data_IF_378438151445
#
_entry.id   IF_378438151445
#
_cell.length_a   1.000
_cell.length_b   1.000
_cell.length_c   1.000
_cell.angle_alpha   90.00
_cell.angle_beta   90.00
_cell.angle_gamma   90.00
#
_symmetry.space_group_name_H-M   'P 1'
#
loop_
_entity.id
_entity.type
_entity.pdbx_description
1 polymer ?
#
# COMPACT_ATOMS: atom_id res chain seq x y z
N UNK A 1 -3.21 9.72 -10.08
CA UNK A 1 -2.44 8.66 -9.51
C UNK A 1 -1.15 9.30 -9.40
N UNK A 2 -0.15 9.14 -8.18
CA UNK A 2 0.62 10.22 -7.92
C UNK A 2 2.00 9.43 -8.73
N UNK A 3 3.39 10.20 -9.20
CA UNK A 3 4.31 9.35 -9.54
C UNK A 3 5.10 8.75 -8.85
N UNK A 4 5.14 8.34 -7.81
CA UNK A 4 5.96 8.02 -6.34
C UNK A 4 4.94 6.49 -6.87
N UNK A 5 3.63 6.58 -6.88
CA UNK A 5 3.02 5.11 -6.75
C UNK A 5 2.82 4.33 -8.02
N UNK A 6 3.54 5.08 -9.41
CA UNK A 6 3.83 4.71 -10.58
C UNK A 6 4.96 3.50 -10.58
N UNK A 7 6.42 4.24 -9.90
CA UNK A 7 7.55 4.61 -9.77
C UNK A 7 7.42 2.61 -9.01
N UNK A 8 6.46 2.84 -7.78
CA UNK A 8 6.51 1.48 -7.01
C UNK A 8 6.01 0.68 -7.69
N UNK A 9 4.95 0.61 -8.46
CA UNK A 9 4.25 -0.20 -9.24
C UNK A 9 5.70 -1.17 -10.15
N UNK A 10 6.08 0.22 -10.96
CA UNK A 10 7.07 -0.72 -12.16
C UNK A 10 8.27 -1.30 -11.40
N UNK A 11 8.94 -0.49 -10.30
CA UNK A 11 9.72 -1.35 -9.53
C UNK A 11 9.64 -3.13 -9.28
N UNK A 12 8.11 -3.37 -9.03
CA UNK A 12 7.56 -4.44 -8.25
C UNK A 12 7.02 -5.44 -9.62
N UNK A 13 7.13 -4.74 -10.39
CA UNK A 13 6.69 -5.45 -11.81
C UNK A 13 7.44 -6.27 -12.77
N UNK A 14 8.44 -4.97 -12.81
CA UNK A 14 9.68 -4.98 -13.35
C UNK A 14 10.70 -6.80 -13.30
N UNK A 15 10.59 -7.44 -13.59
CA UNK A 15 12.02 -8.68 -13.65
C UNK A 15 12.37 -9.17 -14.95
N UNK A 16 12.68 -10.28 -15.13
CA UNK A 16 13.66 -11.10 -15.96
C UNK A 16 12.63 -11.40 -16.93
N UNK A 17 11.61 -11.60 -16.78
CA UNK A 17 10.42 -11.67 -18.04
C UNK A 17 9.93 -10.26 -18.83
N UNK A 18 10.34 -9.04 -18.08
CA UNK A 18 9.59 -7.85 -18.92
C UNK A 18 11.28 -7.18 -19.52
N UNK A 19 12.57 -7.41 -18.73
CA UNK A 19 13.55 -7.26 -19.43
C UNK A 19 14.78 -8.56 -19.66
N UNK A 20 15.40 -8.76 -20.45
CA UNK A 20 16.51 -9.84 -20.27
C UNK A 20 17.95 -9.21 -19.77
N UNK A 21 17.79 -8.27 -19.26
CA UNK A 21 18.91 -7.16 -19.11
C UNK A 21 18.81 -7.03 -17.26
N UNK A 22 17.41 -7.40 -17.30
CA UNK A 22 17.03 -7.27 -15.67
C UNK A 22 18.29 -7.41 -14.44
N UNK A 23 18.01 -6.97 -13.41
CA UNK A 23 19.12 -7.59 -12.59
C UNK A 23 18.13 -7.15 -11.18
N UNK A 24 18.57 -7.96 -10.03
CA UNK A 24 18.21 -7.32 -8.74
C UNK A 24 18.92 -6.25 -8.05
N UNK A 25 19.86 -5.63 -8.44
CA UNK A 25 21.30 -4.58 -8.70
C UNK A 25 20.55 -3.33 -9.53
N UNK A 26 19.88 -3.88 -10.78
CA UNK A 26 19.57 -2.76 -11.18
C UNK A 26 18.22 -3.09 -12.00
N UNK A 27 17.42 -3.15 -11.36
CA UNK A 27 15.56 -3.59 -11.75
C UNK A 27 15.61 -2.73 -13.29
N UNK A 28 15.77 -1.28 -13.65
CA UNK A 28 15.93 -0.60 -14.57
C UNK A 28 16.09 -1.10 -15.72
N UNK A 29 17.62 -1.86 -15.37
CA UNK A 29 18.32 -2.35 -16.46
C UNK A 29 17.49 -2.72 -17.84
N UNK A 30 17.32 -2.28 -19.19
CA UNK A 30 16.78 -2.30 -20.45
C UNK A 30 15.48 -2.23 -20.15
N UNK A 31 14.49 -1.82 -19.35
CA UNK A 31 12.89 -1.51 -19.73
C UNK A 31 12.26 -0.51 -20.12
N UNK A 32 13.45 0.31 -20.35
CA UNK A 32 12.92 2.00 -21.33
C UNK A 32 11.74 1.28 -22.05
N UNK A 33 12.03 1.14 -23.46
CA UNK A 33 11.39 0.50 -24.16
C UNK A 33 10.12 0.49 -23.80
N UNK A 34 9.96 -0.86 -23.00
CA UNK A 34 9.04 -1.20 -22.66
C UNK A 34 7.98 -0.51 -21.62
N UNK A 35 8.61 -0.07 -20.57
CA UNK A 35 7.94 0.80 -20.03
C UNK A 35 6.94 2.11 -20.30
N UNK A 36 7.77 2.89 -21.49
CA UNK A 36 7.64 3.94 -22.51
C UNK A 36 5.80 3.49 -22.70
N UNK A 37 6.14 1.96 -23.45
CA UNK A 37 4.73 1.77 -24.25
C UNK A 37 3.65 1.46 -22.80
N UNK A 38 3.95 1.05 -21.76
CA UNK A 38 3.22 0.80 -20.69
C UNK A 38 2.23 2.20 -20.38
N UNK A 39 3.54 2.97 -19.57
CA UNK A 39 2.97 4.55 -20.07
C UNK A 39 2.39 5.45 -20.60
N UNK A 40 2.69 5.04 -21.71
CA UNK A 40 1.43 5.60 -23.08
C UNK A 40 0.52 4.95 -22.98
N UNK A 41 0.43 4.03 -22.61
CA UNK A 41 -1.21 2.92 -23.00
C UNK A 41 -2.16 3.43 -21.55
N UNK A 42 -1.44 3.87 -20.55
CA UNK A 42 -2.05 4.04 -19.48
C UNK A 42 -2.23 5.66 -19.09
N UNK A 43 -1.95 6.49 -19.72
CA UNK A 43 -1.85 8.01 -19.53
C UNK A 43 -1.94 8.90 -20.61
N UNK A 44 -1.57 8.39 -21.82
CA UNK A 44 -1.68 8.73 -23.53
C UNK A 44 0.06 9.38 -23.33
N UNK A 45 -0.27 10.77 -23.65
CA UNK A 45 1.32 11.27 -24.25
C UNK A 45 2.07 10.95 -25.35
N UNK A 46 2.91 11.47 -25.33
CA UNK A 46 4.05 11.07 -26.81
C UNK A 46 5.16 10.30 -26.04
N UNK A 47 5.40 9.51 -26.76
CA UNK A 47 6.86 8.43 -26.48
C UNK A 47 7.98 9.34 -27.03
N UNK A 48 8.92 9.63 -26.85
CA UNK A 48 10.39 10.35 -27.24
C UNK A 48 11.59 9.48 -26.89
N UNK A 49 12.70 9.84 -27.60
CA UNK A 49 13.71 9.27 -27.21
C UNK A 49 14.86 9.83 -27.19
N UNK A 50 16.12 9.26 -26.55
CA UNK A 50 17.45 10.38 -26.75
C UNK A 50 18.58 9.30 -27.08
N UNK A 51 19.79 9.54 -27.48
CA UNK A 51 20.93 8.82 -27.15
C UNK A 51 21.29 8.54 -26.22
N UNK A 52 21.79 7.03 -26.05
CA UNK A 52 22.53 6.49 -24.64
C UNK A 52 23.72 5.62 -24.92
N UNK A 53 24.15 5.61 -23.88
CA UNK A 53 25.52 4.77 -24.46
C UNK A 53 25.08 3.23 -25.25
N UNK A 54 24.01 2.75 -24.51
CA UNK A 54 24.15 1.73 -25.45
C UNK A 54 22.68 1.73 -26.62
N UNK A 55 22.26 2.09 -27.29
CA UNK A 55 21.98 2.95 -28.02
C UNK A 55 20.30 3.83 -27.84
N UNK A 56 19.64 3.80 -27.84
CA UNK A 56 18.14 4.50 -28.21
C UNK A 56 17.62 4.33 -26.28
N UNK A 57 17.24 5.38 -25.89
CA UNK A 57 16.43 5.25 -24.29
C UNK A 57 15.03 5.73 -25.16
N UNK A 58 13.93 4.97 -24.29
CA UNK A 58 12.68 5.98 -24.76
C UNK A 58 12.20 6.10 -23.11
N UNK A 59 11.19 7.30 -23.36
CA UNK A 59 10.47 7.55 -22.20
C UNK A 59 9.24 8.49 -22.76
N UNK A 60 8.56 8.96 -21.82
CA UNK A 60 7.24 9.63 -22.24
C UNK A 60 7.12 11.19 -22.02
N UNK A 61 6.49 11.86 -22.81
CA UNK A 61 5.95 13.62 -22.73
C UNK A 61 4.56 13.28 -22.38
N UNK A 62 4.42 13.75 -21.33
CA UNK A 62 2.56 13.94 -20.97
C UNK A 62 2.63 15.33 -20.35
N UNK A 63 1.51 15.67 -21.40
CA UNK A 63 1.47 17.08 -20.73
C UNK A 63 2.35 18.14 -20.97
N UNK A 64 3.06 18.02 -21.66
CA UNK A 64 4.85 18.77 -21.76
C UNK A 64 5.72 18.61 -21.18
N UNK A 65 5.16 17.59 -19.72
CA UNK A 65 6.15 17.07 -18.86
C UNK A 65 6.80 15.57 -19.36
N UNK A 66 8.42 16.00 -19.16
CA UNK A 66 8.89 14.77 -18.99
C UNK A 66 9.03 13.45 -18.15
N UNK A 67 8.34 12.13 -18.36
CA UNK A 67 8.81 11.30 -17.46
C UNK A 67 9.53 10.32 -17.73
N UNK A 68 10.53 9.56 -17.37
CA UNK A 68 11.30 8.79 -17.25
C UNK A 68 12.04 8.09 -16.01
N UNK A 69 10.80 7.32 -15.90
CA UNK A 69 10.55 5.88 -14.89
C UNK A 69 12.06 5.19 -15.08
N UNK A 70 13.32 5.18 -16.17
CA UNK A 70 13.88 3.91 -16.10
C UNK A 70 15.34 4.92 -15.93
N UNK A 71 15.50 6.43 -15.77
CA UNK A 71 16.62 6.81 -15.84
C UNK A 71 17.57 6.27 -14.64
N UNK A 72 17.33 5.55 -13.71
CA UNK A 72 18.07 4.65 -12.91
C UNK A 72 18.64 3.42 -13.36
N UNK A 73 18.80 3.36 -14.52
CA UNK A 73 19.31 2.24 -15.19
C UNK A 73 21.03 2.50 -16.00
N UNK A 74 21.31 3.97 -15.66
CA UNK A 74 22.25 4.81 -16.55
C UNK A 74 23.14 5.23 -15.16
N UNK A 75 24.39 4.86 -14.92
CA UNK A 75 25.43 5.17 -13.57
C UNK A 75 25.70 7.40 -14.00
N UNK A 76 25.60 7.56 -15.52
CA UNK A 76 25.22 8.90 -15.58
C UNK A 76 24.37 9.56 -15.93
N UNK A 77 24.04 10.55 -15.89
CA UNK A 77 22.90 11.60 -16.38
C UNK A 77 23.00 11.92 -17.81
N UNK A 78 21.70 11.15 -18.44
CA UNK A 78 21.74 11.30 -19.95
C UNK A 78 21.49 12.63 -20.24
N UNK A 79 21.42 13.04 -21.15
CA UNK A 79 21.43 14.44 -21.96
C UNK A 79 20.26 14.11 -22.94
N UNK A 80 18.92 14.65 -22.21
CA UNK A 80 18.02 14.69 -23.38
C UNK A 80 17.42 15.51 -24.19
N UNK A 81 17.31 14.91 -25.44
CA UNK A 81 17.33 15.21 -27.22
C UNK A 81 15.41 15.37 -27.26
N UNK A 82 14.74 14.68 -26.32
CA UNK A 82 13.16 14.74 -26.85
C UNK A 82 12.47 14.23 -27.73
N UNK A 83 13.56 13.62 -28.74
CA UNK A 83 14.02 13.22 -29.66
C UNK A 83 12.12 12.63 -30.14
N UNK A 84 11.30 12.80 -31.34
CA UNK A 84 9.81 12.06 -31.39
C UNK A 84 9.89 10.78 -31.66
N UNK A 85 9.63 10.01 -30.79
CA UNK A 85 9.02 8.66 -31.55
C UNK A 85 7.94 8.07 -31.76
N UNK A 86 7.63 6.37 -31.88
CA UNK A 86 6.10 5.84 -31.91
C UNK A 86 6.67 4.93 -31.21
N UNK A 87 5.14 3.94 -31.01
CA UNK A 87 4.91 2.72 -30.46
C UNK A 87 6.05 1.71 -31.17
N UNK A 88 6.20 1.54 -32.86
CA UNK A 88 6.77 0.39 -33.17
C UNK A 88 8.32 0.86 -33.03
N UNK A 89 8.95 2.15 -33.06
CA UNK A 89 10.51 2.51 -33.19
C UNK A 89 10.34 1.69 -31.38
N UNK A 90 9.61 1.71 -30.17
CA UNK A 90 9.70 1.38 -29.03
C UNK A 90 9.56 -0.09 -28.97
N UNK A 91 8.70 -0.58 -29.94
CA UNK A 91 8.62 -2.16 -29.92
C UNK A 91 10.25 -2.76 -30.98
N UNK A 92 11.13 -1.85 -31.33
CA UNK A 92 12.37 -2.51 -32.39
C UNK A 92 13.16 -2.89 -30.79
N UNK A 93 13.08 -2.69 -29.75
CA UNK A 93 14.02 -2.37 -28.66
C UNK A 93 13.67 -3.61 -27.79
N UNK A 94 11.85 -3.88 -27.91
CA UNK A 94 11.45 -4.96 -26.67
C UNK A 94 10.54 -5.64 -27.58
N UNK A 95 10.07 -7.18 -27.08
CA UNK A 95 9.13 -7.43 -27.36
C UNK A 95 7.79 -7.45 -27.31
N UNK A 96 6.47 -8.16 -28.26
CA UNK A 96 5.50 -8.08 -27.43
C UNK A 96 5.11 -9.11 -25.86
N UNK A 97 5.74 -10.40 -25.73
CA UNK A 97 6.04 -10.96 -24.80
C UNK A 97 6.39 -9.69 -23.38
N UNK A 98 7.64 -9.43 -24.23
CA UNK A 98 7.99 -8.39 -22.71
C UNK A 98 7.25 -7.28 -22.22
N UNK A 99 6.54 -7.00 -23.12
CA UNK A 99 5.29 -5.77 -23.36
C UNK A 99 4.22 -6.36 -22.56
N UNK A 100 3.34 -7.51 -22.99
CA UNK A 100 2.34 -8.06 -22.34
C UNK A 100 2.51 -8.13 -20.92
N UNK A 101 3.85 -9.00 -20.64
CA UNK A 101 4.04 -9.17 -19.19
C UNK A 101 3.73 -8.06 -18.01
N UNK A 102 4.76 -7.28 -18.85
CA UNK A 102 4.48 -5.87 -17.91
C UNK A 102 3.55 -5.15 -17.97
N UNK A 103 2.51 -5.10 -18.92
CA UNK A 103 1.22 -4.40 -18.85
C UNK A 103 0.26 -5.40 -18.21
N UNK A 104 0.25 -6.72 -18.10
CA UNK A 104 -0.33 -7.65 -16.83
C UNK A 104 -0.40 -7.55 -15.19
N UNK A 105 1.20 -7.16 -15.14
CA UNK A 105 1.65 -6.71 -13.63
C UNK A 105 1.30 -5.65 -13.02
N UNK A 106 1.45 -4.79 -14.19
CA UNK A 106 1.02 -3.58 -14.02
C UNK A 106 -0.40 -2.90 -13.29
N UNK A 107 -1.04 -3.60 -14.61
CA UNK A 107 -2.56 -3.76 -14.19
C UNK A 107 -3.27 -4.69 -12.64
N UNK A 108 -2.28 -5.99 -12.71
CA UNK A 108 -2.88 -6.46 -11.77
C UNK A 108 -2.42 -5.63 -10.40
N UNK A 109 -1.61 -5.01 -10.17
CA UNK A 109 -0.95 -3.71 -8.90
C UNK A 109 -1.76 -2.87 -9.04
N UNK A 110 -2.26 -2.09 -10.04
CA UNK A 110 -2.89 -1.33 -10.10
C UNK A 110 -4.82 -1.31 -9.76
N UNK A 111 -4.77 -3.07 -10.46
CA UNK A 111 -6.33 -3.17 -9.21
C UNK A 111 -6.35 -3.80 -7.83
N UNK A 112 -4.78 -4.52 -7.75
CA UNK A 112 -4.82 -4.86 -6.08
C UNK A 112 -4.95 -3.56 -5.16
N UNK A 113 -3.91 -2.58 -5.41
CA UNK A 113 -4.02 -1.13 -4.60
C UNK A 113 -5.67 -0.71 -4.48
N UNK A 114 -6.22 -0.76 -6.06
CA UNK A 114 -7.51 0.35 -5.58
C UNK A 114 -8.88 -0.70 -5.15
N UNK A 115 -8.54 -1.93 -4.75
CA UNK A 115 -9.61 -3.11 -4.93
C UNK A 115 -9.34 -3.57 -2.88
N UNK A 116 -8.29 -3.60 -2.92
CA UNK A 116 -8.11 -3.86 -1.20
C UNK A 116 -8.24 -2.32 -0.31
N UNK A 117 -9.26 -2.63 0.31
CA UNK A 117 -9.05 -1.26 1.85
C UNK A 117 -7.52 -1.55 2.31
N UNK A 118 -6.45 -0.85 2.15
CA UNK A 118 -5.38 -1.72 2.84
C UNK A 118 -5.61 -0.51 4.40
N UNK A 119 -5.19 -0.47 5.45
CA UNK A 119 -4.91 -0.21 6.60
C UNK A 119 -4.32 -1.57 7.16
N UNK A 120 -3.04 -0.25 7.74
CA UNK A 120 -2.63 -1.06 9.31
C UNK A 120 -2.77 0.10 10.15
N UNK A 121 -3.05 -0.70 11.52
CA UNK A 121 -3.24 -0.09 13.18
C UNK A 121 -2.12 -0.52 13.83
N UNK A 122 -1.33 0.17 14.27
CA UNK A 122 -0.25 0.40 14.93
C UNK A 122 -0.93 0.51 16.77
N UNK A 123 -0.53 -0.21 17.43
CA UNK A 123 -0.99 -0.29 18.83
C UNK A 123 0.55 0.78 19.32
N UNK A 124 0.60 1.24 20.51
CA UNK A 124 1.62 2.13 21.27
C UNK A 124 2.49 1.07 21.69
N UNK A 125 3.87 1.36 21.60
CA UNK A 125 4.43 0.48 21.75
C UNK A 125 4.80 0.90 23.65
N UNK A 126 4.79 1.92 24.40
CA UNK A 126 4.46 1.90 25.74
C UNK A 126 4.35 3.44 26.09
N UNK A 127 3.87 3.48 27.50
CA UNK A 127 3.21 4.97 27.69
C UNK A 127 4.26 5.75 27.26
N UNK A 128 3.47 7.30 26.31
CA UNK A 128 3.94 7.82 25.82
C UNK A 128 4.40 7.93 24.79
N UNK A 129 4.03 6.97 24.01
CA UNK A 129 4.43 6.55 22.69
C UNK A 129 3.67 6.59 21.46
N UNK A 130 4.14 6.50 20.11
CA UNK A 130 3.19 6.97 19.29
C UNK A 130 2.41 5.62 18.96
N UNK A 131 1.23 5.85 18.51
CA UNK A 131 0.25 5.01 17.70
C UNK A 131 0.18 5.51 15.99
N UNK A 132 -0.10 4.24 15.23
CA UNK A 132 0.00 5.19 14.09
C UNK A 132 -1.38 4.49 13.64
N UNK A 133 -1.91 5.01 12.70
CA UNK A 133 -2.96 4.39 11.71
C UNK A 133 -2.63 4.74 10.06
N UNK A 134 -2.24 3.73 8.93
CA UNK A 134 -1.50 4.20 7.65
C UNK A 134 -2.55 3.30 6.69
N UNK A 135 -3.10 4.13 6.48
CA UNK A 135 -4.03 3.05 4.95
C UNK A 135 -4.08 3.86 3.88
N UNK A 136 -4.51 2.93 2.76
CA UNK A 136 -4.54 3.72 0.95
C UNK A 136 -6.30 4.63 1.50
N UNK A 137 -6.48 5.22 0.34
CA UNK A 137 -7.69 6.68 0.42
C UNK A 137 -8.46 5.49 0.84
N UNK A 138 -8.68 4.37 0.48
CA UNK A 138 -10.89 3.64 0.57
C UNK A 138 -10.42 2.82 1.51
N UNK A 139 -9.15 2.51 2.70
CA UNK A 139 -9.48 2.46 3.65
C UNK A 139 -9.40 2.98 5.24
N UNK A 140 -9.04 4.54 4.77
CA UNK A 140 -8.98 5.48 5.92
C UNK A 140 -10.65 6.22 5.26
N UNK A 141 -11.00 6.00 3.93
CA UNK A 141 -12.38 6.18 4.77
C UNK A 141 -13.70 5.66 4.53
N UNK A 142 -13.32 4.23 4.29
CA UNK A 142 -14.00 3.14 4.91
C UNK A 142 -13.73 3.41 6.89
N UNK A 143 -12.61 3.25 7.25
CA UNK A 143 -12.37 3.89 8.59
C UNK A 143 -13.14 4.83 9.27
N UNK A 144 -13.31 5.76 8.18
CA UNK A 144 -14.21 7.33 8.82
C UNK A 144 -15.61 6.59 9.32
N UNK A 145 -15.75 5.71 8.19
CA UNK A 145 -17.70 5.60 8.31
C UNK A 145 -17.57 4.43 8.57
N UNK A 146 -16.94 3.84 9.13
CA UNK A 146 -17.12 2.91 10.76
C UNK A 146 -17.41 3.92 11.79
N UNK A 147 -16.08 4.72 12.35
CA UNK A 147 -16.36 5.44 12.88
C UNK A 147 -17.55 6.35 13.18
N UNK A 148 -18.17 7.13 12.16
CA UNK A 148 -19.23 7.76 12.24
C UNK A 148 -20.71 6.42 12.57
N UNK A 149 -20.62 5.42 11.84
CA UNK A 149 -21.76 4.52 12.03
C UNK A 149 -21.68 4.15 13.88
N UNK A 150 -20.22 3.86 14.19
CA UNK A 150 -19.86 3.43 15.76
C UNK A 150 -20.57 4.66 16.05
N UNK A 151 -20.55 5.91 16.48
CA UNK A 151 -20.87 7.20 16.84
C UNK A 151 -22.26 6.84 16.86
N UNK A 152 -22.90 6.58 15.83
CA UNK A 152 -24.62 6.34 15.63
C UNK A 152 -24.90 5.26 16.24
N UNK A 153 -24.82 4.03 16.63
CA UNK A 153 -25.26 2.58 16.80
C UNK A 153 -23.87 2.18 18.03
N UNK A 154 -23.16 2.75 18.27
CA UNK A 154 -22.11 2.55 19.64
C UNK A 154 -21.04 1.86 18.97
N UNK A 155 -21.22 0.54 18.05
CA UNK A 155 -20.27 -0.32 17.60
C UNK A 155 -20.58 -0.34 16.10
N UNK A 156 -19.30 -0.79 15.42
CA UNK A 156 -19.73 -0.84 13.65
C UNK A 156 -17.82 -2.13 14.05
N UNK A 157 -18.36 -2.63 12.46
CA UNK A 157 -17.08 -3.42 11.90
C UNK A 157 -16.78 -3.45 10.68
N UNK A 158 -15.44 -3.51 10.20
CA UNK A 158 -15.64 -3.47 8.70
C UNK A 158 -14.13 -4.39 8.31
N UNK A 159 -14.31 -5.04 7.37
CA UNK A 159 -12.87 -5.59 6.87
C UNK A 159 -11.44 -4.72 5.86
N UNK A 160 -10.53 -4.97 6.20
CA UNK A 160 -9.44 -4.40 5.94
C UNK A 160 -8.50 -5.63 5.59
N UNK A 161 -7.24 -5.04 5.20
CA UNK A 161 -6.14 -5.71 4.28
C UNK A 161 -4.74 -5.20 5.20
N UNK A 162 -3.89 -5.67 5.61
CA UNK A 162 -2.27 -5.37 5.47
C UNK A 162 -1.51 -5.34 4.58
N UNK A 163 -0.46 -4.69 3.97
CA UNK A 163 -0.01 -4.68 3.03
C UNK A 163 1.05 -6.14 2.53
N UNK A 164 0.39 -7.42 3.39
CA UNK A 164 0.96 -8.56 2.59
C UNK A 164 -0.43 -9.47 2.73
N UNK A 165 -1.62 -8.80 2.39
CA UNK A 165 -2.91 -9.22 1.78
C UNK A 165 -3.67 -10.50 2.94
N UNK A 166 -3.53 -10.08 4.02
CA UNK A 166 -4.31 -11.11 5.50
C UNK A 166 -5.40 -10.52 5.44
N UNK A 167 -6.61 -10.68 5.09
CA UNK A 167 -7.51 -9.99 5.23
C UNK A 167 -7.74 -9.93 7.10
N UNK A 168 -8.71 -8.92 7.65
CA UNK A 168 -8.60 -9.08 8.98
C UNK A 168 -9.67 -7.91 9.21
N UNK A 169 -10.40 -8.14 10.30
CA UNK A 169 -11.80 -7.46 10.72
C UNK A 169 -11.24 -6.48 11.95
N UNK A 170 -11.63 -4.98 11.70
CA UNK A 170 -11.55 -4.05 12.52
C UNK A 170 -12.92 -3.77 12.97
N UNK A 171 -12.63 -3.73 14.34
CA UNK A 171 -14.07 -3.05 15.50
C UNK A 171 -13.94 -1.99 15.70
N UNK A 172 -14.80 -0.99 15.96
CA UNK A 172 -14.69 -0.10 16.10
C UNK A 172 -15.93 0.27 17.67
N UNK A 173 -15.52 0.71 18.42
CA UNK A 173 -16.80 0.80 19.96
C UNK A 173 -16.29 2.15 20.24
N UNK A 174 -17.92 2.85 20.44
CA UNK A 174 -17.98 3.66 21.19
C UNK A 174 -18.56 3.47 22.78
N UNK A 175 -17.79 4.29 24.22
CA UNK A 175 -17.85 3.46 25.28
C UNK A 175 -18.01 4.90 25.95
N UNK A 176 -19.72 4.85 26.46
CA UNK A 176 -19.94 6.80 27.24
C UNK A 176 -19.50 6.40 28.80
N UNK A 177 -19.52 5.11 29.24
CA UNK A 177 -19.29 5.31 30.14
C UNK A 177 -17.81 5.03 30.91
N UNK A 178 -17.24 6.37 32.12
CA UNK A 178 -16.13 6.20 32.51
C UNK A 178 -15.42 4.61 33.25
N UNK A 179 -16.04 4.25 34.15
CA UNK A 179 -16.03 3.31 34.71
C UNK A 179 -15.66 1.73 33.91
N UNK A 180 -16.35 2.10 32.99
CA UNK A 180 -16.01 0.41 31.73
C UNK A 180 -14.86 0.59 31.23
N UNK A 181 -15.00 1.91 30.49
CA UNK A 181 -13.79 2.65 30.02
C UNK A 181 -12.01 2.37 30.69
N UNK A 182 -12.28 1.88 31.92
CA UNK A 182 -11.43 2.21 32.37
C UNK A 182 -10.48 0.90 32.47
N UNK A 183 -11.82 -0.22 33.02
CA UNK A 183 -11.58 -1.11 33.09
C UNK A 183 -11.23 -2.30 32.03
N UNK A 184 -10.89 -1.20 30.99
CA UNK A 184 -10.73 -2.15 29.27
C UNK A 184 -8.87 -2.96 29.93
N UNK A 185 -8.60 -3.81 29.14
CA UNK A 185 -6.83 -3.75 28.68
C UNK A 185 -6.49 -2.65 28.10
N UNK A 186 -5.20 -1.87 28.55
CA UNK A 186 -4.28 -0.95 28.12
C UNK A 186 -3.77 -1.54 26.53
N UNK A 187 -4.06 -0.64 25.43
CA UNK A 187 -3.48 -0.83 24.25
C UNK A 187 -1.88 -0.80 23.94
N UNK A 188 -1.60 -1.20 25.18
CA UNK A 188 0.40 -1.15 24.85
C UNK A 188 0.63 -2.49 24.36
N UNK A 189 1.47 -2.63 23.72
CA UNK A 189 2.27 -3.65 22.89
C UNK A 189 3.44 -4.44 23.81
N UNK A 190 4.20 -3.44 24.61
CA UNK A 190 5.11 -3.97 25.67
C UNK A 190 4.15 -4.78 26.90
N UNK A 191 4.77 -5.59 27.04
CA UNK A 191 4.55 -6.54 28.57
C UNK A 191 5.52 -5.93 29.59
N UNK A 192 5.21 -5.96 30.93
CA UNK A 192 5.57 -6.19 32.01
C UNK A 192 5.12 -6.69 32.90
N UNK A 193 6.47 -7.92 33.22
CA UNK A 193 6.53 -8.85 33.55
C UNK A 193 5.59 -10.31 33.24
N UNK A 194 5.52 -11.34 34.08
CA UNK A 194 4.87 -12.86 33.52
C UNK A 194 3.16 -12.54 33.59
N UNK A 195 2.44 -11.11 33.79
CA UNK A 195 0.96 -10.48 33.38
C UNK A 195 1.22 -9.31 33.29
N UNK A 196 0.58 -8.70 32.64
CA UNK A 196 0.37 -7.20 32.45
C UNK A 196 0.12 -6.80 33.50
N UNK A 197 0.99 -5.76 34.24
CA UNK A 197 0.57 -5.62 35.55
C UNK A 197 0.76 -3.75 35.69
N UNK A 198 0.40 -3.43 34.84
CA UNK A 198 0.45 -1.92 34.56
C UNK A 198 0.03 -1.37 35.43
N UNK A 199 0.45 -0.38 35.59
CA UNK A 199 0.41 0.63 37.53
C UNK A 199 -0.56 1.14 37.46
N UNK A 200 -1.60 1.28 36.43
CA UNK A 200 -3.02 2.13 36.40
C UNK A 200 -4.06 1.33 37.34
N UNK A 201 -3.96 -0.08 37.26
CA UNK A 201 -5.54 -1.24 37.38
C UNK A 201 -5.26 -1.41 39.17
N UNK A 202 -5.78 -0.32 39.78
CA UNK A 202 -5.87 -0.39 40.90
C UNK A 202 -7.52 -1.26 41.21
N UNK A 203 -7.48 -2.51 40.71
CA UNK A 203 -8.42 -3.26 40.99
C UNK A 203 -9.30 -2.81 42.36
N UNK A 204 -10.13 -1.37 42.25
CA UNK A 204 -11.12 -1.38 43.39
C UNK A 204 -12.27 -1.78 43.97
N UNK A 205 -12.16 -3.45 43.33
CA UNK A 205 -13.34 -4.05 43.98
C UNK A 205 -12.53 -5.53 43.78
N UNK A 206 -10.99 -5.72 43.98
CA UNK A 206 -10.67 -7.60 43.94
C UNK A 206 -11.64 -8.31 42.86
N UNK A 207 -11.69 -7.46 41.70
CA UNK A 207 -12.60 -8.74 40.65
C UNK A 207 -11.10 -9.61 39.83
N UNK A 208 -11.78 -11.02 40.41
CA UNK A 208 -10.12 -12.29 40.07
C UNK A 208 -10.18 -11.98 38.02
N UNK A 209 -11.56 -11.68 37.37
CA UNK A 209 -11.59 -11.78 36.11
C UNK A 209 -10.97 -10.50 35.26
N UNK A 210 -10.51 -9.91 35.75
CA UNK A 210 -9.92 -8.23 35.64
C UNK A 210 -8.49 -8.25 34.86
N UNK A 211 -7.67 -8.17 33.81
CA UNK A 211 -8.09 -7.39 32.68
C UNK A 211 -9.22 -7.94 31.75
N UNK A 212 -10.50 -7.48 31.05
CA UNK A 212 -10.62 -8.10 30.09
C UNK A 212 -10.61 -7.50 28.54
N UNK A 213 -10.52 -8.75 27.82
CA UNK A 213 -10.27 -8.26 26.34
C UNK A 213 -11.05 -7.50 25.98
N UNK A 214 -10.73 -6.01 24.81
CA UNK A 214 -11.63 -5.50 24.16
C UNK A 214 -12.78 -6.44 23.50
N UNK A 215 -12.77 -7.60 23.16
CA UNK A 215 -13.44 -8.49 22.94
C UNK A 215 -14.75 -8.37 23.95
N UNK A 216 -15.21 -8.23 24.53
CA UNK A 216 -16.23 -8.24 26.08
C UNK A 216 -16.95 -6.85 25.11
N UNK A 217 -16.81 -6.00 24.01
CA UNK A 217 -17.47 -4.55 23.62
C UNK A 217 -18.08 -5.24 22.48
N UNK A 218 -18.35 -6.48 21.84
CA UNK A 218 -18.48 -7.23 20.86
C UNK A 218 -19.28 -8.69 21.19
N UNK A 219 -20.21 -8.77 22.12
CA UNK A 219 -20.97 -10.13 21.93
C UNK A 219 -21.12 -10.88 20.73
N UNK A 220 -20.70 -12.33 21.05
CA UNK A 220 -20.62 -12.80 19.13
C UNK A 220 -22.41 -13.07 19.40
N UNK A 221 -22.46 -12.71 17.21
CA UNK A 221 -23.78 -13.09 16.62
C UNK A 221 -23.51 -13.93 16.26
N UNK A 222 -23.71 -14.84 17.30
CA UNK A 222 -24.28 -16.51 16.96
C UNK A 222 -24.31 -16.49 15.36
N UNK A 223 -23.35 -17.46 14.88
CA UNK A 223 -23.95 -18.15 13.42
C UNK A 223 -23.88 -19.15 12.95
N UNK A 224 -25.69 -19.37 14.00
CA UNK A 224 -26.16 -20.31 13.24
C UNK A 224 -27.75 -20.24 13.19
N UNK A 225 -28.39 -19.63 12.49
CA UNK A 225 -29.78 -19.69 12.00
C UNK A 225 -29.47 -19.66 10.38
N UNK A 226 -29.23 -20.63 9.78
CA UNK A 226 -29.69 -21.78 8.14
C UNK A 226 -28.38 -21.15 7.24
#
# INVERSE_FOLDING_TARGET
MDIAHIESILLHAWSIKTSSKWTQTNPAKGQCSVTALVIHDLFGGEIVKTAAPDGWHFYNMIKGNRFDFTASQFEETLIYEDLPSSREDAFSDTSLTQYEELRTQVSLSLKSWNYHRYLHVYAQHSHHHESFIVGNREGLVELRDLIDLALANNTSVGGFFPSDDEGYSLYVGLVENEELFQSLEMPYTEQFGEKNNNIYFVNLKEDPKAPYSPIILFPKVDADEA
#
